data_IF_198545932566
#
_entry.id   IF_198545932566
#
_cell.length_a   1.000
_cell.length_b   1.000
_cell.length_c   1.000
_cell.angle_alpha   90.00
_cell.angle_beta   90.00
_cell.angle_gamma   90.00
#
_symmetry.space_group_name_H-M   'P 1'
#
loop_
_entity.id
_entity.type
_entity.pdbx_description
1 polymer ?
#
# COMPACT_ATOMS: atom_id res chain seq x y z
N UNK A 1 -51.23 17.17 19.05
CA UNK A 1 -52.46 16.05 18.36
C UNK A 1 -52.03 15.26 17.32
N UNK A 2 -52.00 14.36 16.82
CA UNK A 2 -51.65 13.17 15.90
C UNK A 2 -52.46 13.30 14.74
N UNK A 3 -52.11 13.26 13.22
CA UNK A 3 -53.26 13.58 12.77
C UNK A 3 -54.20 12.96 12.38
N UNK A 4 -53.81 11.83 12.43
CA UNK A 4 -55.06 10.85 12.63
C UNK A 4 -56.32 11.44 14.06
N UNK A 5 -56.03 11.86 14.91
CA UNK A 5 -56.55 12.41 15.80
C UNK A 5 -56.87 13.97 15.05
N UNK A 6 -56.38 14.85 14.63
CA UNK A 6 -56.99 15.85 14.09
C UNK A 6 -58.43 15.50 13.10
N UNK A 7 -57.99 14.78 11.85
CA UNK A 7 -58.51 14.54 10.76
C UNK A 7 -59.79 13.68 11.51
N UNK A 8 -60.15 12.78 12.24
CA UNK A 8 -61.57 12.49 12.78
C UNK A 8 -62.22 13.73 13.79
N UNK A 9 -61.54 14.37 14.66
CA UNK A 9 -62.05 15.65 15.42
C UNK A 9 -62.52 16.70 14.31
N UNK A 10 -61.66 16.86 13.27
CA UNK A 10 -62.40 17.89 12.05
C UNK A 10 -63.72 17.67 11.35
N UNK A 11 -63.80 15.83 11.12
CA UNK A 11 -65.08 15.76 10.46
C UNK A 11 -65.98 15.33 11.65
N UNK A 12 -66.19 15.19 12.87
CA UNK A 12 -67.07 15.39 14.27
C UNK A 12 -67.45 16.57 14.18
N UNK A 13 -66.64 17.44 14.09
CA UNK A 13 -66.47 19.27 13.90
C UNK A 13 -67.60 19.40 12.56
N UNK A 14 -67.35 18.93 11.40
CA UNK A 14 -68.14 19.34 10.21
C UNK A 14 -69.79 18.41 10.28
N UNK A 15 -69.69 17.27 11.06
CA UNK A 15 -71.12 16.77 10.85
C UNK A 15 -71.22 17.68 12.34
N UNK A 16 -70.86 18.02 13.40
CA UNK A 16 -71.60 18.87 14.22
C UNK A 16 -72.45 20.31 13.99
N UNK A 17 -71.41 20.92 13.03
CA UNK A 17 -72.23 22.17 12.40
C UNK A 17 -72.97 21.88 11.39
N UNK A 18 -72.99 20.53 10.66
CA UNK A 18 -74.02 20.62 9.55
C UNK A 18 -75.24 20.35 10.40
N UNK A 19 -75.17 19.21 11.39
CA UNK A 19 -76.47 19.04 12.09
C UNK A 19 -76.89 19.98 13.11
N UNK A 20 -76.24 21.01 13.17
CA UNK A 20 -76.75 22.12 13.95
C UNK A 20 -77.51 23.03 12.70
N UNK A 21 -76.52 23.56 11.57
CA UNK A 21 -77.55 24.02 10.46
C UNK A 21 -78.50 23.64 10.27
N UNK A 22 -78.67 22.67 10.25
CA UNK A 22 -79.57 21.90 9.37
C UNK A 22 -80.95 21.54 10.51
N UNK A 23 -80.66 21.82 11.73
CA UNK A 23 -81.98 21.61 12.84
C UNK A 23 -82.89 22.85 12.62
N UNK A 24 -81.86 23.95 12.21
CA UNK A 24 -82.17 25.23 12.39
C UNK A 24 -83.55 25.72 11.35
N UNK A 25 -83.81 24.79 10.19
CA UNK A 25 -84.59 24.91 9.10
C UNK A 25 -84.60 26.27 8.15
N UNK A 26 -83.57 26.24 7.99
CA UNK A 26 -83.18 27.73 7.80
C UNK A 26 -83.94 27.84 5.99
N UNK A 27 -84.46 27.03 5.76
CA UNK A 27 -85.00 26.95 3.99
C UNK A 27 -83.89 26.41 2.89
N UNK A 28 -84.41 26.93 2.06
CA UNK A 28 -83.55 26.32 0.52
C UNK A 28 -83.11 27.55 0.31
N UNK A 29 -81.90 27.94 -0.41
CA UNK A 29 -80.77 29.00 -1.13
C UNK A 29 -80.97 28.43 -2.72
N UNK A 30 -81.00 29.12 -3.66
CA UNK A 30 -80.64 29.00 -4.86
C UNK A 30 -80.13 29.39 -5.64
N UNK A 31 -78.88 29.61 -6.53
CA UNK A 31 -78.16 29.57 -6.58
C UNK A 31 -77.61 29.66 -8.06
N UNK A 32 -78.25 31.38 -9.07
CA UNK A 32 -78.08 30.92 -10.60
C UNK A 32 -76.92 31.29 -10.66
N UNK A 33 -75.86 31.17 -11.65
CA UNK A 33 -75.28 30.88 -12.11
C UNK A 33 -74.84 30.40 -13.82
N UNK A 34 -74.35 31.51 -14.95
CA UNK A 34 -74.10 30.79 -16.04
C UNK A 34 -75.32 30.40 -16.68
N UNK A 35 -76.59 30.74 -16.15
CA UNK A 35 -78.04 30.01 -16.93
C UNK A 35 -78.23 28.50 -16.16
N UNK A 36 -77.48 28.40 -15.49
CA UNK A 36 -77.72 26.80 -14.06
C UNK A 36 -78.00 27.48 -12.83
N UNK A 37 -79.46 26.72 -12.54
CA UNK A 37 -79.87 27.07 -11.06
C UNK A 37 -79.63 26.02 -10.43
N UNK A 38 -78.78 26.29 -9.14
CA UNK A 38 -79.19 25.17 -8.12
C UNK A 38 -79.36 25.57 -6.93
N UNK A 39 -80.62 24.63 -6.28
CA UNK A 39 -80.98 24.68 -5.42
C UNK A 39 -80.55 23.90 -4.29
N UNK A 40 -79.82 24.08 -3.15
CA UNK A 40 -79.70 23.60 -2.11
C UNK A 40 -80.23 24.06 -0.87
N UNK A 41 -80.19 23.32 0.50
CA UNK A 41 -80.47 24.00 1.80
C UNK A 41 -79.70 25.06 2.19
N UNK A 42 -79.74 26.11 2.75
CA UNK A 42 -78.80 27.20 3.71
C UNK A 42 -78.24 26.25 4.31
N UNK A 43 -78.28 25.57 4.80
CA UNK A 43 -77.33 24.17 6.00
C UNK A 43 -76.24 23.92 4.72
N UNK A 44 -76.33 23.13 3.64
CA UNK A 44 -74.94 23.09 2.87
C UNK A 44 -74.04 24.34 2.75
N UNK A 45 -74.86 25.44 2.14
CA UNK A 45 -73.85 26.63 2.34
C UNK A 45 -73.33 26.97 3.31
N UNK A 46 -74.01 26.93 4.77
CA UNK A 46 -73.29 27.17 5.96
C UNK A 46 -71.88 26.59 6.08
N UNK A 47 -72.05 24.64 5.77
CA UNK A 47 -70.86 23.84 6.10
C UNK A 47 -69.74 24.07 4.86
N UNK A 48 -70.27 24.42 3.71
CA UNK A 48 -69.54 24.13 2.56
C UNK A 48 -67.77 25.10 2.95
N UNK A 49 -67.95 26.35 3.56
CA UNK A 49 -66.66 27.16 3.60
C UNK A 49 -65.89 25.98 4.65
N UNK A 50 -66.59 25.47 5.58
CA UNK A 50 -65.97 24.62 6.94
C UNK A 50 -65.00 23.27 6.14
N UNK A 51 -66.42 22.97 5.03
CA UNK A 51 -65.36 21.28 4.36
C UNK A 51 -63.96 21.74 3.82
N UNK A 52 -64.17 22.78 2.84
CA UNK A 52 -63.22 23.63 1.94
C UNK A 52 -61.78 24.23 3.23
N UNK A 53 -62.09 24.71 4.29
CA UNK A 53 -61.52 24.87 5.19
C UNK A 53 -60.10 23.34 5.62
N UNK A 54 -61.38 22.66 6.16
CA UNK A 54 -60.53 21.19 6.15
C UNK A 54 -59.81 20.60 4.74
N UNK A 55 -60.21 20.27 3.81
CA UNK A 55 -59.49 20.25 2.81
C UNK A 55 -58.17 20.86 2.45
N UNK A 56 -58.01 22.05 2.30
CA UNK A 56 -56.78 22.47 2.23
C UNK A 56 -55.82 22.66 3.72
N UNK A 57 -56.53 22.39 4.68
CA UNK A 57 -55.67 21.85 5.72
C UNK A 57 -54.87 20.69 5.74
N UNK A 58 -55.42 19.53 5.22
CA UNK A 58 -55.22 18.49 4.88
C UNK A 58 -53.89 18.28 3.73
N UNK A 59 -54.25 18.98 2.73
CA UNK A 59 -53.23 18.99 1.84
C UNK A 59 -52.20 19.57 2.41
N UNK A 60 -52.18 21.08 2.61
CA UNK A 60 -51.28 21.35 3.43
C UNK A 60 -50.60 20.63 4.46
N UNK A 61 -50.75 19.67 5.56
CA UNK A 61 -50.28 18.99 6.12
C UNK A 61 -49.31 17.91 5.22
N UNK A 62 -50.14 17.43 4.51
CA UNK A 62 -49.68 16.18 3.52
C UNK A 62 -48.60 16.77 2.46
N UNK A 63 -48.61 17.89 1.85
CA UNK A 63 -47.31 18.54 1.57
C UNK A 63 -45.93 19.39 2.10
N UNK A 64 -46.35 19.56 3.78
CA UNK A 64 -45.07 19.19 4.14
C UNK A 64 -44.73 18.60 4.89
N UNK A 65 -45.81 17.18 5.21
CA UNK A 65 -44.95 15.48 5.11
C UNK A 65 -44.19 14.96 4.18
N UNK A 66 -44.58 15.51 3.10
CA UNK A 66 -44.23 15.26 1.98
C UNK A 66 -42.87 15.55 1.77
N UNK A 67 -42.34 16.79 1.79
CA UNK A 67 -40.81 17.74 1.94
C UNK A 67 -40.02 17.27 3.04
N UNK A 68 -40.85 16.59 4.17
CA UNK A 68 -40.16 16.57 5.50
C UNK A 68 -39.03 14.67 5.14
N UNK A 69 -40.48 14.37 4.18
CA UNK A 69 -40.23 12.63 4.23
C UNK A 69 -39.14 12.97 2.85
N UNK A 70 -38.99 13.59 2.06
CA UNK A 70 -37.88 13.92 1.07
C UNK A 70 -36.51 14.40 1.66
N UNK A 71 -36.62 15.48 2.65
CA UNK A 71 -35.37 16.01 3.38
C UNK A 71 -35.00 14.80 4.40
N UNK A 72 -35.79 14.33 5.21
CA UNK A 72 -34.86 12.75 5.86
C UNK A 72 -34.42 11.99 4.81
N UNK A 73 -35.47 11.47 3.62
CA UNK A 73 -34.86 10.64 2.85
C UNK A 73 -33.06 11.13 2.01
N UNK A 74 -33.02 12.44 1.72
CA UNK A 74 -31.65 13.04 1.83
C UNK A 74 -30.63 12.90 2.52
N UNK A 75 -30.99 13.67 3.73
CA UNK A 75 -29.79 12.96 4.93
C UNK A 75 -29.82 11.31 5.02
N UNK A 76 -30.82 10.60 5.17
CA UNK A 76 -29.97 9.06 4.96
C UNK A 76 -29.18 8.89 3.97
N UNK A 77 -29.38 9.16 2.76
CA UNK A 77 -28.64 8.88 1.18
C UNK A 77 -27.02 9.76 1.15
N UNK A 78 -27.11 10.73 2.24
CA UNK A 78 -26.06 11.54 2.35
C UNK A 78 -25.15 10.81 3.44
N UNK A 79 -25.81 10.06 4.52
CA UNK A 79 -25.79 9.15 5.53
C UNK A 79 -24.38 7.88 4.93
N UNK A 80 -24.86 7.20 4.29
CA UNK A 80 -24.70 6.31 2.92
C UNK A 80 -23.64 6.39 2.60
N UNK A 81 -23.99 7.72 1.80
CA UNK A 81 -22.47 8.27 0.71
C UNK A 81 -21.25 8.45 1.75
N UNK A 82 -21.52 9.24 2.87
CA UNK A 82 -20.50 9.42 3.68
C UNK A 82 -19.62 8.24 3.91
N UNK A 83 -20.62 6.93 4.52
CA UNK A 83 -19.65 5.42 4.73
C UNK A 83 -19.08 4.82 3.55
N UNK A 84 -19.43 5.52 2.39
CA UNK A 84 -18.63 5.39 1.04
C UNK A 84 -17.66 6.26 0.62
N UNK A 85 -17.60 7.20 0.94
CA UNK A 85 -16.41 7.97 1.16
C UNK A 85 -15.28 8.11 2.21
N UNK A 86 -15.33 7.02 3.06
CA UNK A 86 -14.88 6.71 4.03
C UNK A 86 -13.86 5.45 3.74
N UNK A 87 -14.75 4.55 3.04
CA UNK A 87 -14.50 2.89 2.39
C UNK A 87 -13.36 3.39 1.27
N UNK A 88 -13.80 4.23 0.42
CA UNK A 88 -12.74 5.25 -0.47
C UNK A 88 -12.01 5.79 -0.13
N UNK A 89 -12.15 6.56 0.56
CA UNK A 89 -10.66 7.18 1.63
C UNK A 89 -9.60 5.95 2.16
N UNK A 90 -10.15 4.89 2.57
CA UNK A 90 -9.25 3.54 3.73
C UNK A 90 -9.01 3.08 2.38
N UNK A 91 -9.37 2.71 0.89
CA UNK A 91 -8.84 2.58 0.00
C UNK A 91 -8.14 3.12 -1.18
N UNK A 92 -7.54 4.37 -0.82
CA UNK A 92 -7.08 5.07 -1.54
C UNK A 92 -7.87 5.39 -3.02
N UNK A 93 -9.07 5.63 -2.81
CA UNK A 93 -9.79 5.74 -4.75
C UNK A 93 -10.18 6.88 -4.43
N UNK A 94 -9.83 7.75 -5.72
CA UNK A 94 -9.94 8.92 -6.21
C UNK A 94 -11.73 9.18 -6.26
N UNK A 95 -12.53 8.60 -5.66
CA UNK A 95 -13.83 8.58 -6.35
C UNK A 95 -14.51 10.24 -6.12
N UNK A 96 -15.00 10.77 -6.59
CA UNK A 96 -15.75 12.61 -6.73
C UNK A 96 -17.22 11.70 -5.71
N UNK A 97 -17.38 11.69 -4.51
CA UNK A 97 -18.95 11.49 -3.90
C UNK A 97 -19.48 12.77 -4.45
N UNK A 98 -21.17 12.57 -4.52
CA UNK A 98 -22.07 13.94 -4.49
C UNK A 98 -22.70 13.82 -3.30
N UNK A 99 -22.89 14.93 -2.33
CA UNK A 99 -24.13 15.03 -1.26
C UNK A 99 -25.09 15.93 -1.77
N UNK A 100 -26.42 15.25 -1.28
CA UNK A 100 -27.40 16.07 -1.68
C UNK A 100 -27.56 17.86 -0.85
N UNK A 101 -27.31 16.92 0.39
CA UNK A 101 -27.60 18.00 1.44
C UNK A 101 -26.35 18.98 2.04
N UNK A 102 -26.45 20.75 2.18
CA UNK A 102 -25.48 21.25 2.02
C UNK A 102 -24.64 21.23 3.27
N UNK A 103 -24.90 20.36 4.64
CA UNK A 103 -24.09 20.28 5.50
C UNK A 103 -23.44 19.04 5.30
N UNK A 104 -23.89 17.96 4.78
CA UNK A 104 -22.41 16.71 4.17
C UNK A 104 -21.80 17.13 3.18
N UNK A 105 -22.06 18.31 2.09
CA UNK A 105 -21.62 19.31 1.28
C UNK A 105 -19.86 19.26 2.05
N UNK A 106 -20.30 20.14 3.18
CA UNK A 106 -19.34 21.10 4.04
C UNK A 106 -18.45 19.82 4.32
N UNK A 107 -19.03 18.98 5.35
CA UNK A 107 -18.64 18.12 5.92
C UNK A 107 -17.46 17.16 4.90
N UNK A 108 -17.62 16.76 4.18
CA UNK A 108 -17.02 16.03 3.12
C UNK A 108 -16.04 16.85 2.48
N UNK A 109 -16.10 18.45 2.55
CA UNK A 109 -15.08 19.30 2.33
C UNK A 109 -13.71 19.20 3.17
N UNK A 110 -14.64 19.49 4.07
CA UNK A 110 -13.38 19.35 5.88
C UNK A 110 -12.63 17.95 5.24
N UNK A 111 -13.18 16.90 5.76
CA UNK A 111 -12.82 15.45 5.52
C UNK A 111 -11.56 15.28 4.26
N UNK A 112 -12.18 15.47 3.35
CA UNK A 112 -11.16 15.44 2.38
C UNK A 112 -9.92 15.81 2.12
N UNK A 113 -9.62 16.89 2.89
CA UNK A 113 -8.45 17.94 3.74
C UNK A 113 -7.90 17.15 5.12
N UNK A 114 -7.84 15.87 5.33
CA UNK A 114 -7.77 15.34 6.24
C UNK A 114 -7.15 13.74 6.02
N UNK A 115 -6.06 13.40 6.24
CA UNK A 115 -5.72 11.51 6.01
C UNK A 115 -6.33 10.87 7.41
N UNK A 116 -7.22 10.45 6.72
CA UNK A 116 -7.76 9.22 7.48
C UNK A 116 -7.03 8.16 7.50
N UNK A 117 -6.52 7.97 8.78
CA UNK A 117 -5.09 6.56 9.81
C UNK A 117 -6.31 5.60 10.61
N UNK A 118 -5.90 4.02 9.78
CA UNK A 118 -6.54 3.22 10.77
C UNK A 118 -5.59 3.21 12.23
N UNK A 119 -6.59 3.37 13.65
CA UNK A 119 -6.01 2.75 14.41
C UNK A 119 -5.44 1.42 14.67
N UNK A 120 -4.56 1.24 16.03
CA UNK A 120 -4.19 -0.26 16.20
C UNK A 120 -5.54 -1.29 16.68
N UNK A 121 -6.03 -0.55 17.46
CA UNK A 121 -7.49 -1.43 18.12
C UNK A 121 -8.27 -1.88 17.13
N UNK A 122 -8.80 -2.42 17.53
CA UNK A 122 -9.70 -3.52 17.12
C UNK A 122 -11.30 -2.22 16.75
N UNK A 123 -11.11 -2.35 15.12
CA UNK A 123 -12.67 -1.31 14.37
C UNK A 123 -13.39 -2.16 15.15
N UNK A 124 -14.75 -1.81 15.33
CA UNK A 124 -16.06 -2.08 15.22
C UNK A 124 -16.75 -1.00 14.85
N UNK A 125 -17.66 -1.33 13.98
CA UNK A 125 -18.96 -0.62 13.59
C UNK A 125 -20.09 -1.24 13.26
N UNK A 126 -21.26 -1.27 12.97
CA UNK A 126 -22.39 -1.21 12.82
C UNK A 126 -22.48 -1.92 10.92
N UNK A 127 -21.43 -1.09 10.24
CA UNK A 127 -21.19 -1.62 8.76
C UNK A 127 -19.96 -2.64 8.78
N UNK A 128 -20.51 -4.02 8.32
CA UNK A 128 -19.56 -5.28 8.24
C UNK A 128 -18.53 -4.92 7.38
N UNK A 129 -18.84 -4.32 6.29
CA UNK A 129 -17.65 -4.22 4.80
C UNK A 129 -16.77 -3.46 5.61
N UNK A 130 -17.15 -2.07 6.51
CA UNK A 130 -16.24 -0.92 6.67
C UNK A 130 -15.43 -1.86 7.65
N UNK A 131 -15.54 -2.58 8.44
CA UNK A 131 -15.22 -3.51 9.44
C UNK A 131 -14.01 -4.61 9.03
N UNK A 132 -14.51 -5.35 7.73
CA UNK A 132 -14.08 -6.07 6.76
C UNK A 132 -12.62 -5.10 6.20
N UNK A 133 -13.04 -4.25 5.41
CA UNK A 133 -11.35 -3.18 4.99
C UNK A 133 -10.83 -2.73 6.24
N UNK A 134 -11.45 -2.38 7.10
CA UNK A 134 -10.45 -1.87 8.23
C UNK A 134 -9.34 -3.04 8.97
N UNK A 135 -10.18 -4.21 8.98
CA UNK A 135 -8.90 -5.83 9.25
C UNK A 135 -8.01 -5.64 8.41
N UNK A 136 -8.47 -5.95 7.15
CA UNK A 136 -7.77 -6.21 6.02
C UNK A 136 -6.49 -5.01 5.72
N UNK A 137 -6.77 -3.65 6.08
CA UNK A 137 -5.92 -2.68 6.85
C UNK A 137 -4.53 -3.27 7.38
N UNK A 138 -4.90 -3.62 8.90
CA UNK A 138 -4.57 -4.20 9.82
C UNK A 138 -3.87 -5.00 9.70
N UNK A 139 -4.30 -6.45 9.29
CA UNK A 139 -3.55 -7.33 8.77
C UNK A 139 -2.26 -7.00 7.67
N UNK A 140 -2.61 -6.15 7.02
CA UNK A 140 -1.30 -5.90 5.65
C UNK A 140 -0.49 -4.73 6.84
N UNK A 141 -0.93 -4.31 7.76
CA UNK A 141 0.21 -3.45 8.61
C UNK A 141 0.88 -4.11 9.64
N UNK A 142 0.08 -5.21 9.77
CA UNK A 142 0.85 -6.25 10.50
C UNK A 142 2.04 -7.71 9.65
N UNK A 143 1.92 -6.86 8.30
CA UNK A 143 3.06 -7.52 7.79
C UNK A 143 2.21 -9.21 6.90
N UNK A 144 0.59 -9.03 6.84
CA UNK A 144 0.19 -10.36 6.50
C UNK A 144 -0.09 -9.91 5.40
N UNK A 145 -0.15 -10.58 4.09
CA UNK A 145 -0.54 -10.90 3.15
C UNK A 145 -1.94 -10.99 2.44
N UNK A 146 -2.58 -10.08 1.85
CA UNK A 146 -4.64 -10.13 2.34
C UNK A 146 -4.83 -10.11 0.63
N UNK A 147 -5.79 -11.11 0.12
CA UNK A 147 -6.06 -11.24 -1.16
C UNK A 147 -7.13 -11.33 -1.53
N UNK A 148 -8.23 -10.73 -0.35
CA UNK A 148 -9.52 -10.62 -0.66
C UNK A 148 -9.73 -9.88 -1.89
N UNK A 149 -10.71 -10.81 -2.82
CA UNK A 149 -11.50 -10.17 -4.44
C UNK A 149 -12.17 -8.63 -3.95
N UNK A 150 -12.74 -8.60 -2.90
CA UNK A 150 -13.63 -7.35 -2.15
C UNK A 150 -12.94 -6.14 -2.04
N UNK A 151 -11.20 -6.42 -1.49
CA UNK A 151 -10.38 -5.41 -0.99
C UNK A 151 -9.41 -4.79 -2.89
N UNK A 152 -10.56 -4.18 -3.24
CA UNK A 152 -9.67 -3.86 -4.26
C UNK A 152 -9.31 -2.13 -4.24
N UNK A 153 -7.96 -2.47 -3.74
CA UNK A 153 -7.12 -1.29 -3.36
C UNK A 153 -6.83 -0.73 -4.53
N UNK A 154 -6.60 1.11 -4.60
CA UNK A 154 -5.79 1.41 -5.59
C UNK A 154 -4.20 0.60 -6.28
N UNK A 155 -4.45 0.18 -7.13
CA UNK A 155 -2.76 -0.47 -7.41
C UNK A 155 -1.46 0.47 -7.07
N UNK A 156 -1.61 1.62 -7.02
CA UNK A 156 -0.54 3.00 -7.27
C UNK A 156 -0.58 3.13 -5.86
N UNK A 157 -1.16 2.63 -5.32
CA UNK A 157 -1.36 2.86 -2.96
C UNK A 157 0.13 2.83 -2.48
N UNK A 158 0.45 3.23 -1.42
CA UNK A 158 1.22 3.08 -0.38
C UNK A 158 0.96 1.78 -0.03
N UNK A 159 -0.28 1.55 0.50
CA UNK A 159 -0.50 0.10 0.95
C UNK A 159 -0.85 -1.37 0.03
N UNK A 160 -0.79 -0.90 -1.41
CA UNK A 160 -1.07 -2.19 -2.32
C UNK A 160 0.38 -2.12 -2.62
N UNK A 161 1.42 -1.39 -2.63
CA UNK A 161 3.23 -1.60 -2.07
C UNK A 161 3.06 -2.32 -0.95
N UNK A 162 2.37 -1.83 -0.05
CA UNK A 162 2.94 -2.68 1.19
C UNK A 162 2.20 -4.32 1.57
N UNK A 163 1.21 -4.52 0.67
CA UNK A 163 0.40 -5.70 0.55
C UNK A 163 1.51 -6.34 -0.51
N UNK A 164 2.11 -6.31 -1.49
CA UNK A 164 2.50 -6.71 -2.47
C UNK A 164 4.01 -7.47 -1.39
N UNK A 165 4.78 -6.09 -0.96
CA UNK A 165 5.76 -6.15 0.04
C UNK A 165 5.48 -7.65 1.04
N UNK A 166 4.86 -7.58 1.72
CA UNK A 166 3.92 -8.61 2.59
C UNK A 166 4.20 -10.34 1.79
N UNK A 167 3.29 -10.03 0.42
CA UNK A 167 3.15 -11.33 -0.26
C UNK A 167 4.38 -11.77 -0.78
N UNK A 168 5.90 -11.06 -1.05
CA UNK A 168 7.01 -11.64 -1.16
C UNK A 168 7.77 -12.04 0.07
N UNK A 169 7.44 -11.68 0.80
CA UNK A 169 7.84 -12.08 1.91
C UNK A 169 7.08 -13.44 2.76
N UNK A 170 5.69 -13.19 2.51
CA UNK A 170 5.20 -14.70 3.08
C UNK A 170 5.23 -15.73 1.68
N UNK A 171 5.47 -15.58 0.76
CA UNK A 171 5.37 -16.54 -0.38
C UNK A 171 6.39 -16.41 -1.65
N UNK A 172 7.48 -17.03 -1.61
CA UNK A 172 9.08 -17.39 -1.48
C UNK A 172 8.80 -18.22 -3.10
N UNK A 173 7.58 -18.65 -3.78
CA UNK A 173 7.58 -18.72 -5.08
C UNK A 173 7.01 -17.74 -5.71
N UNK A 174 6.53 -16.83 -4.84
CA UNK A 174 5.90 -15.56 -5.56
C UNK A 174 7.57 -14.62 -5.84
N UNK A 175 7.78 -14.42 -4.82
CA UNK A 175 9.13 -13.65 -5.03
C UNK A 175 10.15 -13.99 -6.33
N UNK A 176 10.10 -15.49 -6.88
CA UNK A 176 10.98 -16.36 -7.94
C UNK A 176 10.21 -15.64 -8.96
N UNK A 177 8.38 -15.60 -8.91
CA UNK A 177 8.06 -15.06 -10.24
C UNK A 177 8.14 -13.60 -10.46
N UNK A 178 8.16 -12.44 -9.52
CA UNK A 178 8.85 -11.64 -9.08
C UNK A 178 10.11 -11.39 -10.15
N UNK A 179 10.88 -11.93 -9.86
CA UNK A 179 12.44 -12.07 -10.65
C UNK A 179 12.41 -12.27 -11.86
N UNK A 180 11.77 -13.38 -12.08
CA UNK A 180 10.87 -13.87 -13.87
C UNK A 180 10.85 -12.83 -14.37
N UNK A 181 9.93 -12.11 -14.30
CA UNK A 181 9.62 -10.59 -14.69
C UNK A 181 9.38 -9.28 -13.94
N UNK A 182 10.89 -8.93 -13.86
CA UNK A 182 11.29 -7.63 -12.97
C UNK A 182 10.55 -6.31 -13.42
N UNK A 183 10.13 -5.99 -14.66
CA UNK A 183 9.33 -5.19 -15.25
C UNK A 183 7.81 -4.59 -15.00
N UNK A 184 7.51 -5.88 -14.02
CA UNK A 184 6.62 -5.28 -13.52
C UNK A 184 5.92 -4.53 -12.43
N UNK A 185 7.25 -4.37 -11.52
CA UNK A 185 7.26 -4.29 -10.40
C UNK A 185 8.32 -3.08 -9.73
N UNK A 186 7.85 -2.32 -8.99
CA UNK A 186 8.91 -1.29 -8.79
C UNK A 186 10.38 -1.86 -7.94
N UNK A 187 11.12 -0.92 -7.88
CA UNK A 187 12.40 -1.35 -7.90
C UNK A 187 12.59 -2.24 -6.07
N UNK A 188 11.70 -1.36 -5.16
CA UNK A 188 11.89 -1.80 -4.04
C UNK A 188 10.87 -3.28 -3.92
N UNK A 189 10.27 -3.55 -4.61
CA UNK A 189 9.36 -4.94 -4.73
C UNK A 189 10.47 -5.51 -4.97
N UNK A 190 11.52 -5.60 -6.12
CA UNK A 190 12.42 -6.54 -6.82
C UNK A 190 13.42 -6.98 -5.80
N UNK A 191 13.98 -5.99 -4.86
CA UNK A 191 14.99 -5.52 -4.43
C UNK A 191 14.50 -6.60 -3.03
N UNK A 192 13.71 -6.82 -2.35
CA UNK A 192 13.05 -7.40 -1.41
C UNK A 192 12.70 -8.88 -1.83
N UNK A 193 12.06 -9.07 -3.21
CA UNK A 193 12.19 -10.81 -3.43
C UNK A 193 13.18 -11.13 -3.84
N UNK A 194 14.80 -10.60 -4.59
CA UNK A 194 15.81 -10.88 -4.48
C UNK A 194 16.35 -11.34 -3.02
N UNK A 195 16.44 -10.53 -2.04
CA UNK A 195 17.09 -10.51 -0.52
C UNK A 195 16.37 -11.91 -0.27
N UNK A 196 14.91 -12.30 -0.29
CA UNK A 196 14.20 -13.65 0.44
C UNK A 196 14.39 -14.63 -0.68
N UNK A 197 14.83 -14.94 -1.71
CA UNK A 197 15.79 -15.72 -2.64
C UNK A 197 16.77 -15.86 -2.21
N UNK A 198 17.82 -14.98 -2.10
CA UNK A 198 18.90 -14.80 -1.49
C UNK A 198 18.84 -15.92 -0.12
N UNK A 199 17.69 -16.07 0.34
CA UNK A 199 17.77 -16.70 1.73
C UNK A 199 17.41 -17.65 2.26
N UNK A 200 16.19 -18.10 1.21
CA UNK A 200 15.88 -19.26 1.24
C UNK A 200 15.63 -20.26 0.03
N UNK A 201 15.96 -19.84 -0.97
CA UNK A 201 16.53 -20.92 -2.54
C UNK A 201 18.21 -21.04 -2.53
N UNK A 202 18.47 -22.02 -3.48
CA UNK A 202 19.32 -22.75 -3.60
C UNK A 202 20.34 -21.66 -4.64
N UNK A 203 21.57 -21.52 -4.71
CA UNK A 203 22.40 -21.30 -5.92
C UNK A 203 21.91 -21.25 -6.94
N UNK A 204 21.36 -22.43 -7.63
CA UNK A 204 20.98 -23.22 -8.86
C UNK A 204 19.51 -22.02 -9.15
N UNK A 205 18.71 -21.76 -8.46
CA UNK A 205 17.83 -20.94 -8.71
C UNK A 205 18.35 -19.56 -9.29
N UNK A 206 19.11 -19.35 -7.75
CA UNK A 206 20.05 -17.50 -7.44
C UNK A 206 20.89 -17.22 -9.18
N UNK A 207 21.31 -18.11 -9.59
CA UNK A 207 22.16 -17.85 -11.06
C UNK A 207 21.22 -17.93 -12.01
N UNK A 208 19.95 -18.37 -12.33
CA UNK A 208 18.99 -17.94 -13.56
C UNK A 208 18.63 -16.62 -13.01
N UNK A 209 18.17 -16.20 -11.90
CA UNK A 209 17.17 -14.81 -11.39
C UNK A 209 18.22 -14.31 -11.66
N UNK A 210 19.22 -13.85 -11.52
CA UNK A 210 19.94 -12.63 -10.84
C UNK A 210 20.50 -11.61 -12.08
N UNK A 211 20.52 -12.52 -13.78
CA UNK A 211 20.25 -12.04 -14.62
C UNK A 211 19.35 -11.16 -15.48
N UNK A 212 18.22 -11.14 -14.84
CA UNK A 212 17.20 -10.34 -15.20
C UNK A 212 17.07 -9.29 -14.32
N UNK A 213 17.67 -9.08 -13.25
CA UNK A 213 17.42 -7.82 -11.91
C UNK A 213 19.17 -6.94 -12.54
N UNK A 214 19.02 -5.77 -12.48
CA UNK A 214 19.95 -4.89 -12.42
C UNK A 214 20.31 -5.15 -10.62
N UNK A 215 21.56 -5.33 -10.56
CA UNK A 215 22.12 -5.33 -9.56
C UNK A 215 22.50 -4.07 -8.77
N UNK A 216 22.69 -3.81 -7.69
CA UNK A 216 23.15 -2.72 -7.02
C UNK A 216 24.96 -3.72 -6.37
N UNK A 217 25.74 -2.67 -6.02
CA UNK A 217 27.14 -3.10 -4.93
C UNK A 217 26.66 -4.00 -3.89
N UNK A 218 25.43 -3.44 -3.25
CA UNK A 218 25.02 -4.03 -2.08
C UNK A 218 24.38 -5.21 -2.34
N UNK A 219 23.72 -5.53 -3.38
CA UNK A 219 22.35 -6.88 -3.76
C UNK A 219 23.91 -7.53 -4.12
N UNK A 220 24.64 -7.30 -4.52
CA UNK A 220 26.12 -7.95 -5.30
C UNK A 220 26.66 -8.35 -4.48
N UNK A 221 27.00 -7.39 -2.88
CA UNK A 221 27.49 -8.46 -2.08
C UNK A 221 27.13 -9.17 -1.20
N UNK A 222 25.44 -9.37 -0.92
CA UNK A 222 24.76 -10.44 -0.28
C UNK A 222 24.64 -11.47 -1.02
N UNK A 223 25.01 -11.25 -2.36
CA UNK A 223 24.85 -12.09 -3.64
C UNK A 223 26.22 -13.18 -3.25
N UNK A 224 27.09 -12.56 -3.16
CA UNK A 224 28.51 -13.43 -3.19
C UNK A 224 28.64 -13.46 -1.88
N UNK A 225 27.95 -13.22 -0.84
CA UNK A 225 28.02 -13.77 0.83
C UNK A 225 27.12 -15.43 0.71
N UNK A 226 26.03 -15.34 0.16
CA UNK A 226 25.39 -16.54 -0.07
C UNK A 226 26.11 -17.70 -1.11
N UNK A 227 26.91 -17.14 -2.10
CA UNK A 227 27.92 -17.65 -2.71
C UNK A 227 28.81 -18.21 -2.15
N UNK A 228 29.47 -17.78 -1.70
CA UNK A 228 30.91 -18.53 -0.42
C UNK A 228 30.44 -19.50 0.36
N UNK A 229 29.13 -19.40 1.07
CA UNK A 229 28.43 -20.18 1.97
C UNK A 229 28.18 -20.79 0.90
N UNK A 230 28.38 -21.48 -0.79
CA UNK A 230 27.56 -22.51 -0.83
C UNK A 230 28.79 -22.59 -2.01
N UNK A 231 29.56 -24.05 -1.45
CA UNK A 231 30.84 -24.31 -2.15
C UNK A 231 30.67 -25.15 -3.41
N UNK A 232 29.24 -26.12 -3.72
CA UNK A 232 29.51 -26.94 -4.37
C UNK A 232 28.64 -26.49 -5.88
N UNK A 233 27.86 -25.30 -6.08
CA UNK A 233 27.31 -24.62 -6.94
C UNK A 233 27.49 -23.16 -7.21
N UNK A 234 28.28 -22.90 -6.43
CA UNK A 234 28.33 -21.47 -6.71
C UNK A 234 29.28 -20.47 -7.67
N UNK A 235 29.58 -19.20 -7.60
CA UNK A 235 30.14 -18.88 -9.31
C UNK A 235 31.47 -19.53 -9.69
N UNK A 236 31.47 -19.19 -10.69
CA UNK A 236 33.20 -19.23 -11.23
C UNK A 236 33.56 -18.06 -11.12
N UNK A 237 35.14 -17.83 -11.40
CA UNK A 237 35.65 -16.97 -11.32
C UNK A 237 35.04 -15.81 -12.61
N UNK A 238 34.65 -16.50 -13.68
CA UNK A 238 34.53 -15.63 -14.67
C UNK A 238 32.67 -14.88 -14.62
N UNK A 239 31.82 -15.75 -14.08
CA UNK A 239 30.94 -15.24 -13.31
C UNK A 239 30.99 -14.47 -12.68
N UNK A 240 31.70 -14.28 -11.64
CA UNK A 240 32.28 -13.16 -10.39
C UNK A 240 32.69 -12.17 -11.34
N UNK A 241 33.49 -11.77 -12.32
CA UNK A 241 34.55 -10.96 -13.31
C UNK A 241 33.33 -10.99 -14.07
N UNK A 242 32.44 -11.69 -14.68
CA UNK A 242 31.66 -10.90 -15.49
C UNK A 242 30.31 -9.36 -14.45
N UNK A 243 29.90 -10.11 -13.06
CA UNK A 243 29.22 -9.16 -12.15
C UNK A 243 30.12 -8.14 -11.99
N UNK A 244 31.33 -8.59 -11.44
CA UNK A 244 32.28 -7.01 -10.80
C UNK A 244 32.21 -6.28 -11.61
N UNK A 245 32.44 -6.70 -13.12
CA UNK A 245 33.22 -5.50 -14.05
C UNK A 245 31.75 -4.80 -14.57
N UNK A 246 30.24 -5.68 -14.45
CA UNK A 246 29.35 -4.58 -15.16
C UNK A 246 28.84 -3.54 -13.55
N UNK A 247 29.37 -3.63 -12.40
CA UNK A 247 29.16 -2.73 -11.24
C UNK A 247 30.26 -1.73 -10.73
N UNK A 248 31.40 -1.75 -11.90
CA UNK A 248 32.41 -0.69 -11.90
C UNK A 248 32.91 -0.40 -10.26
N UNK A 249 33.74 -2.03 -9.74
CA UNK A 249 34.53 -1.87 -8.51
C UNK A 249 35.81 -1.51 -8.54
N UNK A 250 36.15 -1.13 -7.34
CA UNK A 250 36.85 -0.43 -6.63
C UNK A 250 37.92 -0.98 -6.42
N UNK A 251 39.02 -0.75 -5.93
CA UNK A 251 40.35 -1.29 -5.26
C UNK A 251 39.32 -1.76 -3.75
N UNK A 252 39.24 -1.19 -3.03
CA UNK A 252 38.73 -1.35 -1.67
C UNK A 252 37.42 -2.54 -2.09
N UNK A 253 36.23 -2.36 -3.19
CA UNK A 253 35.50 -3.16 -3.29
C UNK A 253 35.47 -4.47 -3.60
N UNK A 254 36.77 -5.04 -4.27
CA UNK A 254 37.85 -5.99 -4.66
C UNK A 254 37.94 -6.28 -3.06
N UNK A 255 38.70 -5.61 -2.37
CA UNK A 255 39.44 -6.09 -0.92
C UNK A 255 38.09 -6.59 -0.05
N UNK A 256 37.22 -5.81 -0.27
CA UNK A 256 36.15 -6.58 0.34
C UNK A 256 35.08 -7.63 0.30
N UNK A 257 35.25 -8.01 -1.31
CA UNK A 257 35.01 -9.42 -1.98
C UNK A 257 36.24 -10.31 -1.15
N UNK A 258 37.04 -9.97 -1.51
CA UNK A 258 38.26 -11.25 -1.15
C UNK A 258 38.40 -11.61 0.89
N UNK A 259 38.02 -10.38 1.66
CA UNK A 259 37.88 -10.72 2.64
C UNK A 259 36.42 -11.51 3.05
N UNK A 260 35.68 -11.49 2.16
CA UNK A 260 34.08 -12.05 2.72
C UNK A 260 34.50 -13.44 1.96
N UNK A 261 35.07 -14.13 1.32
CA UNK A 261 35.45 -15.59 0.35
C UNK A 261 36.50 -16.00 1.05
N UNK A 262 37.20 -15.33 2.07
CA UNK A 262 38.27 -15.54 2.86
C UNK A 262 37.81 -16.60 4.15
N UNK A 263 36.49 -15.96 4.42
CA UNK A 263 36.19 -16.70 5.79
C UNK A 263 34.98 -18.00 5.59
N UNK A 264 35.40 -17.93 4.19
CA UNK A 264 34.11 -18.98 3.51
C UNK A 264 34.94 -20.17 2.86
N UNK A 265 35.43 -19.64 1.44
CA UNK A 265 36.07 -20.86 0.88
C UNK A 265 37.24 -21.22 1.59
N UNK A 266 37.69 -22.51 0.73
CA UNK A 266 39.02 -23.15 0.82
C UNK A 266 40.48 -22.53 0.26
N UNK A 267 41.45 -22.42 0.63
CA UNK A 267 42.31 -21.37 -0.05
C UNK A 267 42.68 -21.62 -1.28
N UNK A 268 42.74 -22.98 -1.94
CA UNK A 268 42.89 -23.27 -3.07
C UNK A 268 42.37 -22.66 -4.64
N UNK A 269 40.49 -22.45 -3.71
CA UNK A 269 39.54 -21.70 -4.47
C UNK A 269 39.80 -20.26 -4.89
N UNK A 270 40.11 -19.54 -4.00
CA UNK A 270 39.81 -18.08 -3.56
C UNK A 270 41.42 -17.65 -4.05
N UNK A 271 42.23 -18.35 -3.70
CA UNK A 271 43.63 -18.41 -4.84
C UNK A 271 43.37 -17.75 -6.04
N UNK A 272 42.85 -19.18 -6.61
CA UNK A 272 42.41 -19.45 -8.08
C UNK A 272 41.35 -18.08 -8.66
N UNK A 273 40.89 -17.85 -7.98
CA UNK A 273 39.55 -16.84 -8.29
C UNK A 273 40.20 -15.38 -8.43
N UNK A 274 41.23 -15.16 -7.50
CA UNK A 274 41.60 -13.75 -7.25
C UNK A 274 42.62 -13.80 -8.19
N UNK A 275 43.17 -14.80 -8.62
CA UNK A 275 44.47 -14.58 -9.71
C UNK A 275 43.84 -14.49 -10.99
N UNK A 276 42.83 -14.93 -11.10
CA UNK A 276 42.01 -14.72 -12.40
C UNK A 276 41.31 -13.20 -12.66
N UNK A 277 41.21 -12.66 -11.21
CA UNK A 277 40.18 -11.48 -11.13
C UNK A 277 41.44 -10.45 -11.38
N UNK A 278 43.03 -10.82 -11.00
CA UNK A 278 44.07 -9.96 -11.14
C UNK A 278 44.53 -9.57 -12.03
N UNK A 279 43.98 -10.72 -13.09
CA UNK A 279 44.68 -10.63 -14.46
C UNK A 279 44.06 -9.74 -15.50
N UNK A 280 42.56 -9.75 -15.17
CA UNK A 280 41.97 -9.22 -16.35
C UNK A 280 41.53 -7.42 -15.34
N UNK A 281 41.65 -7.48 -14.14
CA UNK A 281 41.15 -5.78 -13.16
C UNK A 281 42.59 -5.42 -12.31
N UNK A 282 43.00 -4.19 -13.13
CA UNK A 282 44.26 -4.11 -12.47
C UNK A 282 43.43 -3.96 -10.77
N UNK A 283 42.68 -3.23 -10.51
CA UNK A 283 42.22 -3.02 -9.59
C UNK A 283 42.57 -4.37 -8.58
N UNK A 284 41.66 -5.18 -8.83
CA UNK A 284 41.67 -6.82 -8.56
C UNK A 284 43.01 -6.95 -7.74
N UNK A 285 44.15 -6.58 -8.30
CA UNK A 285 45.89 -6.78 -7.84
C UNK A 285 45.38 -6.43 -6.28
N UNK A 286 45.52 -5.96 -6.06
CA UNK A 286 45.17 -5.37 -3.80
C UNK A 286 44.76 -6.35 -2.93
N UNK A 287 43.44 -6.90 -4.35
CA UNK A 287 42.60 -7.90 -3.21
C UNK A 287 43.30 -9.58 -3.39
N UNK A 288 44.15 -9.66 -4.33
CA UNK A 288 44.76 -11.08 -4.67
C UNK A 288 46.29 -10.88 -3.87
N UNK A 289 46.60 -9.76 -3.76
CA UNK A 289 47.74 -9.27 -2.93
C UNK A 289 47.44 -9.81 -0.91
N UNK A 290 46.33 -9.25 -0.90
CA UNK A 290 45.84 -9.52 0.95
C UNK A 290 45.80 -11.48 0.94
N UNK A 291 44.87 -11.73 -0.51
CA UNK A 291 44.67 -13.41 -0.18
C UNK A 291 45.68 -14.08 -0.16
N UNK A 292 47.29 -13.96 -0.49
CA UNK A 292 48.48 -14.02 -1.03
C UNK A 292 48.86 -13.98 0.63
N UNK A 293 49.31 -12.95 1.01
CA UNK A 293 49.62 -12.50 2.27
C UNK A 293 48.82 -13.35 3.34
N UNK A 294 48.07 -13.56 3.55
CA UNK A 294 46.89 -14.36 4.67
C UNK A 294 47.09 -15.75 4.53
N UNK A 295 47.23 -16.49 3.08
CA UNK A 295 48.04 -17.56 3.28
C UNK A 295 49.14 -17.84 3.33
N UNK A 296 50.17 -16.83 3.66
CA UNK A 296 51.60 -17.03 3.92
C UNK A 296 52.13 -17.49 2.39
N UNK A 297 51.71 -17.02 1.24
CA UNK A 297 52.27 -17.45 -0.04
C UNK A 297 53.44 -16.53 -0.65
N UNK A 298 54.42 -16.59 0.11
CA UNK A 298 55.23 -15.24 0.22
C UNK A 298 56.14 -15.41 -1.09
N UNK A 299 56.44 -16.22 -1.88
CA UNK A 299 56.82 -16.01 -3.38
C UNK A 299 56.32 -15.65 -4.39
N UNK A 300 54.84 -15.83 -3.89
CA UNK A 300 54.18 -15.48 -5.29
C UNK A 300 53.93 -14.10 -5.18
N UNK A 301 53.95 -13.32 -3.80
CA UNK A 301 53.80 -11.58 -3.46
C UNK A 301 55.03 -11.41 -3.64
N UNK A 302 56.03 -11.83 -3.65
CA UNK A 302 57.26 -11.36 -4.46
C UNK A 302 57.35 -11.05 -5.81
N UNK A 303 57.03 -12.34 -6.27
CA UNK A 303 57.08 -11.93 -8.35
C UNK A 303 55.85 -11.33 -8.41
N UNK A 304 55.12 -10.67 -8.04
CA UNK A 304 53.94 -9.93 -8.34
C UNK A 304 54.62 -8.15 -7.75
N UNK A 305 54.71 -8.12 -6.91
CA UNK A 305 55.41 -6.53 -6.20
C UNK A 305 56.72 -5.90 -7.19
N UNK A 306 57.70 -7.52 -6.97
CA UNK A 306 58.97 -7.09 -7.95
C UNK A 306 59.21 -6.21 -9.33
N UNK A 307 57.99 -6.60 -9.90
CA UNK A 307 57.25 -6.28 -11.17
C UNK A 307 56.73 -4.91 -10.96
N UNK A 308 56.52 -4.21 -9.96
CA UNK A 308 55.50 -3.04 -9.61
C UNK A 308 56.85 -2.35 -9.47
N UNK A 309 56.54 -0.70 -9.78
CA UNK A 309 56.91 0.64 -9.36
C UNK A 309 56.83 0.52 -7.69
N UNK A 310 58.00 1.21 -7.07
CA UNK A 310 58.30 1.52 -5.75
C UNK A 310 57.38 2.24 -4.93
N UNK A 311 56.41 3.21 -5.48
CA UNK A 311 55.62 3.84 -4.94
C UNK A 311 54.11 3.10 -5.12
N UNK A 312 53.82 2.08 -5.95
CA UNK A 312 53.11 1.24 -5.28
C UNK A 312 53.09 -0.06 -4.73
N UNK A 313 51.76 -0.31 -4.27
CA UNK A 313 51.80 -1.58 -3.04
C UNK A 313 52.63 -1.43 -1.62
N UNK A 314 53.12 -0.64 -1.59
CA UNK A 314 53.89 -0.36 -0.02
C UNK A 314 53.60 -1.11 0.81
N UNK A 315 52.27 -1.03 1.40
CA UNK A 315 52.19 -2.25 2.86
C UNK A 315 52.61 -3.07 2.06
N UNK A 316 52.21 -4.00 1.11
CA UNK A 316 52.55 -5.66 0.45
C UNK A 316 53.83 -5.47 1.05
N UNK A 317 54.72 -4.34 0.03
CA UNK A 317 56.44 -4.19 0.33
C UNK A 317 56.77 -4.21 1.31
N UNK A 318 56.45 -3.49 2.37
CA UNK A 318 56.85 -3.61 3.60
C UNK A 318 56.09 -4.60 4.58
N UNK A 319 55.28 -5.40 4.39
CA UNK A 319 54.93 -6.53 4.91
C UNK A 319 55.75 -7.64 4.30
N UNK A 320 56.53 -8.09 3.43
CA UNK A 320 57.10 -8.61 2.99
C UNK A 320 58.55 -8.48 3.30
N UNK A 321 59.00 -7.05 3.34
CA UNK A 321 60.96 -7.22 3.97
C UNK A 321 60.16 -7.27 5.81
N UNK A 322 59.55 -6.94 6.32
CA UNK A 322 59.34 -7.58 7.27
C UNK A 322 59.34 -9.01 7.41
N UNK A 323 58.43 -10.05 7.43
CA UNK A 323 58.73 -11.03 7.18
C UNK A 323 59.78 -12.11 7.19
N UNK A 324 60.85 -11.12 6.01
CA UNK A 324 61.83 -11.72 5.35
C UNK A 324 62.99 -11.10 6.93
N UNK A 325 62.61 -10.49 7.26
CA UNK A 325 63.38 -10.14 8.70
C UNK A 325 63.11 -11.01 9.84
N UNK A 326 62.34 -12.09 9.77
CA UNK A 326 61.56 -12.62 10.80
C UNK A 326 60.96 -12.31 11.74
N UNK A 327 59.73 -11.19 11.55
CA UNK A 327 59.01 -10.78 12.13
C UNK A 327 57.55 -10.87 10.97
N UNK A 328 56.63 -11.76 12.03
CA UNK A 328 55.53 -11.72 11.42
C UNK A 328 54.55 -10.87 12.27
N UNK A 329 53.96 -10.34 11.23
CA UNK A 329 52.94 -9.12 10.83
C UNK A 329 51.45 -9.24 10.33
N UNK A 330 50.69 -9.13 10.39
CA UNK A 330 49.21 -8.95 9.52
C UNK A 330 49.36 -7.99 8.74
N UNK A 331 48.34 -7.83 8.10
CA UNK A 331 47.95 -6.62 7.11
C UNK A 331 47.24 -5.69 7.93
N UNK A 332 46.34 -6.20 8.74
CA UNK A 332 45.51 -5.54 9.68
C UNK A 332 46.18 -4.75 10.84
N UNK A 333 47.26 -5.67 10.92
CA UNK A 333 48.04 -4.98 12.24
C UNK A 333 48.98 -3.81 11.79
N UNK A 334 49.22 -3.31 10.64
CA UNK A 334 50.57 -2.38 9.95
C UNK A 334 50.04 -1.63 9.36
N UNK A 335 48.67 -1.86 8.92
CA UNK A 335 47.76 -0.51 8.16
C UNK A 335 46.59 -0.08 9.06
N UNK A 336 47.13 1.37 9.28
CA UNK A 336 46.07 2.31 10.50
C UNK A 336 45.63 2.95 9.32
N UNK A 337 44.30 2.59 9.47
CA UNK A 337 42.96 3.08 9.12
C UNK A 337 42.91 3.96 7.41
#
# INVERSE_FOLDING_TARGET
>A
MGLKKYIISSIIFIIAVFGYAYSLELGEYEISLLGYSLNLPASVWIVFPVVVLALVTYLHIIFYGLINYFKQKAVIKDHETMIEFIKSGLLEKTNVLKFRTKDFKNLSSILSQLKIVVTDERFTSSNEELNKIVGNIQDINDGKFVSEKSFKINETSKLANLNMLNKVNEQIDFAVDVLKKPENYSSNIIRQAFENVLEEKTMTTIKKLYKNIKLDKELAFKLFEKDAANNEFGFTAEEILAIVKDLDFNKDDYLALAKNYEKILKPDQIISIFEKLSTEVEEATTAYLHVLCEYEMIDRVKEIVSLTPDTEYTAFKALLDLKESGKYYNLETISYK
#
